data_IF_644518174270
#
_entry.id   IF_644518174270
#
_cell.length_a   1.000
_cell.length_b   1.000
_cell.length_c   1.000
_cell.angle_alpha   90.00
_cell.angle_beta   90.00
_cell.angle_gamma   90.00
#
_symmetry.space_group_name_H-M   'P 1'
#
loop_
_entity.id
_entity.type
_entity.pdbx_description
1 polymer ?
#
# COMPACT_ATOMS: atom_id res chain seq x y z
N UNK A 1 -10.29 15.53 9.65
CA UNK A 1 -10.26 14.23 9.35
C UNK A 1 -11.34 13.29 10.56
N UNK A 2 -10.34 13.29 11.61
CA UNK A 2 -10.86 12.65 12.97
C UNK A 2 -12.17 12.71 13.15
N UNK A 3 -12.55 13.64 13.12
CA UNK A 3 -14.03 13.83 13.79
C UNK A 3 -15.30 13.92 12.78
N UNK A 4 -14.98 13.87 11.80
CA UNK A 4 -15.56 13.54 10.72
C UNK A 4 -16.19 11.99 10.63
N UNK A 5 -14.77 10.78 10.84
CA UNK A 5 -14.86 10.11 10.81
C UNK A 5 -15.63 9.70 12.32
N UNK A 6 -15.03 10.40 13.35
CA UNK A 6 -15.84 9.90 14.68
C UNK A 6 -17.76 10.51 14.66
N UNK A 7 -18.32 11.04 13.22
CA UNK A 7 -19.78 11.51 13.39
C UNK A 7 -20.35 10.26 12.22
N UNK A 8 -19.40 9.96 11.44
CA UNK A 8 -19.69 9.05 10.44
C UNK A 8 -19.89 7.68 10.53
N UNK A 9 -18.48 7.13 11.05
CA UNK A 9 -17.78 5.91 11.34
C UNK A 9 -19.35 5.30 12.91
N UNK A 10 -20.13 4.32 12.31
CA UNK A 10 -21.03 4.03 13.69
C UNK A 10 -20.30 2.72 14.29
N UNK A 11 -20.38 2.82 15.36
CA UNK A 11 -19.72 1.84 16.22
C UNK A 11 -19.75 0.54 16.31
N UNK A 12 -20.34 0.02 15.01
CA UNK A 12 -20.36 -1.44 14.86
C UNK A 12 -21.82 -1.66 14.21
N UNK A 13 -22.19 -2.92 13.60
CA UNK A 13 -23.36 -2.99 12.31
C UNK A 13 -24.79 -2.43 13.59
N UNK A 14 -24.93 -3.36 14.89
CA UNK A 14 -26.10 -2.73 15.42
C UNK A 14 -26.30 -1.61 15.67
N UNK A 15 -25.44 -0.40 15.79
CA UNK A 15 -25.45 0.92 16.18
C UNK A 15 -25.21 1.84 14.76
N UNK A 16 -25.74 0.74 13.59
CA UNK A 16 -25.68 1.61 12.21
C UNK A 16 -26.76 2.61 11.85
N UNK A 17 -26.83 3.93 12.33
CA UNK A 17 -27.88 4.67 11.81
C UNK A 17 -28.75 4.75 10.74
N UNK A 18 -27.83 3.74 10.10
CA UNK A 18 -28.67 3.84 8.10
C UNK A 18 -29.44 2.48 7.82
N UNK A 19 -29.08 2.07 9.04
CA UNK A 19 -29.67 0.41 8.97
C UNK A 19 -31.13 0.87 9.81
N UNK A 20 -32.11 -0.45 8.81
CA UNK A 20 -33.33 -0.44 10.15
C UNK A 20 -32.98 -1.54 11.14
N UNK A 21 -33.77 -2.01 12.25
CA UNK A 21 -33.97 -2.53 13.44
C UNK A 21 -33.60 -3.97 12.61
N UNK A 22 -34.26 -4.18 11.73
CA UNK A 22 -33.65 -6.11 11.22
C UNK A 22 -32.57 -6.35 10.78
N UNK A 23 -32.66 -4.90 9.67
CA UNK A 23 -30.82 -4.86 9.08
C UNK A 23 -30.01 -5.20 10.26
N UNK A 24 -30.22 -4.52 11.34
CA UNK A 24 -29.01 -4.13 12.20
C UNK A 24 -28.75 -5.85 13.15
N UNK A 25 -29.77 -6.60 13.38
CA UNK A 25 -29.83 -7.61 13.70
C UNK A 25 -29.29 -8.74 12.74
N UNK A 26 -29.63 -8.52 11.80
CA UNK A 26 -29.15 -9.50 10.67
C UNK A 26 -27.34 -9.12 10.32
N UNK A 27 -27.12 -7.93 10.51
CA UNK A 27 -25.78 -7.54 10.18
C UNK A 27 -24.81 -7.74 11.49
N UNK A 28 -25.49 -8.17 12.51
CA UNK A 28 -24.82 -8.51 13.25
C UNK A 28 -24.48 -10.24 13.39
N UNK A 29 -25.75 -11.03 12.91
CA UNK A 29 -25.76 -11.94 13.07
C UNK A 29 -24.71 -13.05 11.51
N UNK A 30 -24.10 -11.93 10.26
CA UNK A 30 -23.36 -12.58 9.63
C UNK A 30 -22.44 -12.05 9.98
N UNK A 31 -22.10 -11.09 10.88
CA UNK A 31 -20.80 -10.70 11.58
C UNK A 31 -20.40 -12.16 12.40
N UNK A 32 -21.77 -12.82 12.88
CA UNK A 32 -20.81 -14.38 14.15
C UNK A 32 -20.39 -15.15 12.79
N UNK A 33 -21.21 -15.39 12.08
CA UNK A 33 -20.64 -16.16 10.92
C UNK A 33 -19.20 -16.10 9.84
N UNK A 34 -18.96 -14.74 9.90
CA UNK A 34 -17.63 -14.20 9.00
C UNK A 34 -16.54 -14.77 10.47
N UNK A 35 -16.71 -14.95 11.59
CA UNK A 35 -15.81 -14.99 12.78
C UNK A 35 -15.71 -13.47 13.82
N UNK A 36 -16.68 -13.04 13.38
CA UNK A 36 -16.67 -11.43 14.05
C UNK A 36 -17.41 -11.53 15.40
N UNK A 37 -16.74 -10.66 15.93
CA UNK A 37 -17.55 -10.88 17.70
C UNK A 37 -18.77 -10.24 18.21
N UNK A 38 -19.41 -10.90 18.77
CA UNK A 38 -21.18 -11.00 18.95
C UNK A 38 -21.24 -9.64 19.47
N UNK A 39 -20.64 -8.88 20.11
CA UNK A 39 -20.24 -7.52 20.57
C UNK A 39 -19.45 -7.35 20.53
N UNK A 40 -19.37 -5.43 21.02
CA UNK A 40 -18.01 -4.93 20.86
C UNK A 40 -17.34 -5.45 22.50
N UNK A 41 -16.96 -6.68 22.31
CA UNK A 41 -16.26 -7.55 23.56
C UNK A 41 -14.86 -7.13 23.83
N UNK A 42 -14.99 -6.29 24.77
CA UNK A 42 -13.11 -5.91 25.01
C UNK A 42 -12.76 -6.97 25.52
N UNK A 43 -11.94 -8.14 25.70
CA UNK A 43 -11.71 -9.33 25.80
C UNK A 43 -11.33 -9.85 24.06
N UNK A 44 -12.17 -9.26 23.61
CA UNK A 44 -11.96 -10.04 21.81
C UNK A 44 -10.98 -8.71 21.35
N UNK A 45 -11.77 -7.46 21.37
CA UNK A 45 -10.98 -6.45 21.43
C UNK A 45 -9.48 -6.41 21.15
N UNK A 46 -8.97 -6.39 23.05
CA UNK A 46 -7.46 -6.92 23.20
C UNK A 46 -7.11 -8.28 22.62
N UNK A 47 -7.49 -9.00 22.10
CA UNK A 47 -7.21 -10.13 21.38
C UNK A 47 -6.82 -10.13 20.12
N UNK A 48 -7.81 -8.66 19.44
CA UNK A 48 -7.17 -8.31 18.08
C UNK A 48 -6.34 -7.33 18.00
N UNK A 49 -6.57 -6.66 19.29
CA UNK A 49 -5.09 -5.40 19.03
C UNK A 49 -3.76 -6.19 19.17
N UNK A 50 -3.99 -7.20 20.12
CA UNK A 50 -2.36 -7.74 20.22
C UNK A 50 -2.07 -8.77 19.38
N UNK A 51 -3.01 -9.31 18.58
CA UNK A 51 -2.76 -10.13 16.97
C UNK A 51 -2.06 -8.61 15.96
N UNK A 52 -2.70 -7.63 15.93
CA UNK A 52 -1.79 -6.41 15.13
C UNK A 52 -0.11 -5.96 15.84
N UNK A 53 -0.39 -6.06 17.06
CA UNK A 53 1.20 -5.85 17.46
C UNK A 53 1.82 -7.68 17.67
N UNK A 54 1.32 -8.80 16.45
CA UNK A 54 2.02 -9.63 16.67
C UNK A 54 2.41 -10.10 15.51
N UNK A 55 1.27 -9.28 14.67
CA UNK A 55 1.56 -9.73 12.97
C UNK A 55 3.40 -9.35 12.38
N UNK A 56 3.48 -10.26 12.39
CA UNK A 56 5.33 -10.09 10.93
C UNK A 56 4.98 -9.15 9.86
N UNK A 57 3.94 -9.15 9.24
CA UNK A 57 3.62 -8.70 7.75
C UNK A 57 3.49 -7.00 8.56
N UNK A 58 2.89 -6.73 9.21
CA UNK A 58 2.61 -4.92 9.76
C UNK A 58 3.87 -4.44 10.12
N UNK A 59 4.72 -5.31 10.33
CA UNK A 59 6.13 -4.79 10.69
C UNK A 59 6.97 -4.61 9.48
N UNK A 60 6.74 -5.52 8.43
CA UNK A 60 7.57 -5.56 7.07
C UNK A 60 7.20 -4.33 6.20
N UNK A 61 6.14 -4.19 6.51
CA UNK A 61 5.00 -3.01 6.07
C UNK A 61 5.38 -1.52 6.64
N UNK A 62 5.88 -1.04 7.59
CA UNK A 62 5.85 -0.54 8.77
C UNK A 62 7.96 -0.15 7.72
N UNK A 63 8.62 -1.18 7.88
CA UNK A 63 9.91 -1.66 7.45
C UNK A 63 9.73 -0.47 6.04
N UNK A 64 9.12 -1.44 4.93
CA UNK A 64 8.73 -0.70 3.82
C UNK A 64 8.66 0.94 3.71
N UNK A 65 7.50 1.16 4.39
CA UNK A 65 7.01 2.60 4.65
C UNK A 65 8.24 3.20 5.03
N UNK A 66 8.97 2.85 6.13
CA UNK A 66 10.04 3.58 6.32
C UNK A 66 11.43 3.95 5.22
N UNK A 67 11.56 2.67 4.43
CA UNK A 67 12.54 2.62 3.46
C UNK A 67 12.73 3.38 2.56
N UNK A 68 11.36 3.45 1.63
CA UNK A 68 10.89 4.65 1.02
C UNK A 68 10.49 5.98 1.12
N UNK A 69 10.13 6.22 2.66
CA UNK A 69 10.24 7.44 3.54
C UNK A 69 11.31 7.87 3.44
N UNK A 70 12.38 7.84 3.35
CA UNK A 70 13.90 8.11 3.30
C UNK A 70 13.76 8.74 2.01
N UNK A 71 13.75 8.65 1.08
CA UNK A 71 14.28 9.42 -0.19
C UNK A 71 12.80 10.29 -0.33
N UNK A 72 11.62 10.13 -0.06
CA UNK A 72 10.79 10.84 0.09
C UNK A 72 11.00 11.93 1.47
N UNK A 73 12.22 11.37 1.55
CA UNK A 73 11.96 12.86 3.00
C UNK A 73 13.66 13.77 2.97
N UNK A 74 14.11 14.13 1.74
CA UNK A 74 15.06 15.49 1.65
C UNK A 74 14.82 16.22 0.24
N UNK A 75 14.03 16.85 -1.10
CA UNK A 75 13.21 17.21 -1.07
C UNK A 75 11.81 18.44 -0.46
N UNK A 76 10.78 17.94 0.71
CA UNK A 76 10.07 19.17 0.69
C UNK A 76 10.75 20.39 1.67
N UNK A 77 12.16 19.95 2.47
CA UNK A 77 12.83 20.73 3.05
C UNK A 77 13.86 21.16 2.16
N UNK A 78 14.41 20.88 1.05
CA UNK A 78 15.68 20.83 0.04
C UNK A 78 15.87 21.41 -1.11
N UNK A 79 14.28 21.41 -1.48
CA UNK A 79 13.79 21.99 -3.06
C UNK A 79 13.91 23.33 -3.11
N UNK A 80 13.20 24.19 -1.97
CA UNK A 80 13.64 25.55 -2.24
C UNK A 80 14.76 25.92 -2.16
N UNK A 81 15.76 25.23 -1.49
CA UNK A 81 17.42 25.80 -1.03
C UNK A 81 18.12 25.52 -2.13
N UNK A 82 17.77 24.15 -3.15
CA UNK A 82 18.31 23.77 -4.73
C UNK A 82 18.00 24.67 -5.63
N UNK A 83 16.75 25.45 -5.94
CA UNK A 83 16.86 26.05 -6.48
C UNK A 83 16.81 27.55 -6.35
N UNK A 84 17.08 27.45 -5.09
CA UNK A 84 18.02 29.00 -4.28
C UNK A 84 18.84 29.38 -5.31
N UNK A 85 19.83 27.68 -5.08
CA UNK A 85 21.10 27.58 -5.37
C UNK A 85 21.40 27.82 -7.08
N UNK A 86 20.36 27.64 -7.33
CA UNK A 86 20.34 28.11 -9.25
C UNK A 86 19.93 29.73 -9.68
N UNK A 87 19.77 30.54 -8.42
CA UNK A 87 20.20 32.25 -8.85
C UNK A 87 18.70 33.04 -9.09
N UNK A 88 17.26 31.58 -8.55
CA UNK A 88 16.37 32.46 -8.27
C UNK A 88 15.85 32.77 -6.64
N UNK A 89 15.41 34.18 -6.85
CA UNK A 89 15.01 34.07 -4.78
C UNK A 89 13.54 33.72 -4.37
N UNK A 90 13.81 33.63 -3.24
CA UNK A 90 12.77 31.70 -2.82
C UNK A 90 11.40 31.83 -3.08
N UNK A 91 10.96 33.15 -3.60
CA UNK A 91 9.40 33.16 -3.80
C UNK A 91 9.35 32.49 -5.57
N UNK A 92 10.41 33.02 -5.78
CA UNK A 92 10.62 32.41 -7.46
C UNK A 92 10.95 30.83 -7.40
N UNK A 93 11.91 30.46 -6.56
CA UNK A 93 11.83 29.07 -6.41
C UNK A 93 10.82 28.31 -6.48
N UNK A 94 10.11 28.61 -5.00
CA UNK A 94 8.63 28.24 -5.14
C UNK A 94 8.19 27.75 -6.11
N UNK A 95 7.95 28.89 -6.90
CA UNK A 95 6.65 28.70 -8.63
C UNK A 95 7.19 27.81 -9.32
N UNK A 96 8.50 27.85 -9.46
CA UNK A 96 9.51 26.90 -10.25
C UNK A 96 9.04 25.12 -10.00
N UNK A 97 9.02 25.34 -8.84
CA UNK A 97 8.66 23.67 -8.58
C UNK A 97 6.88 23.37 -8.15
N UNK A 98 6.04 24.08 -8.72
CA UNK A 98 4.88 23.25 -8.98
C UNK A 98 4.85 22.89 -10.30
N UNK A 99 5.21 23.22 -11.44
CA UNK A 99 5.19 22.35 -12.82
C UNK A 99 5.67 21.21 -12.83
N UNK A 100 7.16 20.26 -12.07
CA UNK A 100 7.42 19.18 -11.79
C UNK A 100 6.55 18.71 -10.66
N UNK A 101 6.09 19.05 -10.06
CA UNK A 101 5.24 18.48 -8.88
C UNK A 101 3.44 18.11 -9.71
N UNK A 102 2.87 18.85 -10.68
CA UNK A 102 2.04 18.46 -11.03
C UNK A 102 2.40 17.38 -12.20
N UNK A 103 2.97 17.32 -12.88
CA UNK A 103 3.64 15.97 -13.58
C UNK A 103 3.78 14.81 -12.75
N UNK A 104 4.22 14.82 -11.49
CA UNK A 104 4.61 13.98 -10.85
C UNK A 104 3.20 13.34 -10.24
N UNK A 105 2.52 14.32 -10.05
CA UNK A 105 0.86 14.00 -9.83
C UNK A 105 0.29 13.51 -10.41
N UNK A 106 0.09 13.54 -12.03
CA UNK A 106 -0.44 12.62 -12.65
C UNK A 106 0.03 11.26 -13.24
N UNK A 107 1.29 11.30 -13.04
CA UNK A 107 1.90 10.16 -13.17
C UNK A 107 1.87 9.36 -12.40
N UNK A 108 1.85 9.64 -11.13
CA UNK A 108 1.01 8.45 -9.76
C UNK A 108 -0.04 8.26 -10.02
N UNK A 109 -0.95 9.20 -10.52
CA UNK A 109 -2.55 8.74 -10.88
C UNK A 109 -2.64 7.92 -11.55
N UNK A 110 -2.11 8.27 -12.79
CA UNK A 110 -2.27 6.92 -13.94
C UNK A 110 -1.34 5.60 -13.36
N UNK A 111 -0.26 5.76 -12.98
CA UNK A 111 0.69 4.38 -12.47
C UNK A 111 -0.25 3.79 -11.09
N UNK A 112 -1.13 4.35 -10.33
CA UNK A 112 -2.37 3.87 -9.50
C UNK A 112 -3.11 3.13 -10.34
N UNK A 113 -3.89 3.79 -11.27
CA UNK A 113 -4.65 3.61 -11.57
C UNK A 113 -4.72 2.28 -12.52
N UNK A 114 -3.78 2.17 -13.21
CA UNK A 114 -2.90 1.16 -13.79
C UNK A 114 -2.79 -0.22 -12.81
N UNK A 115 -2.01 0.02 -11.77
CA UNK A 115 -1.62 -0.90 -10.59
C UNK A 115 -2.85 -1.45 -10.06
N UNK A 116 -4.02 -0.58 -10.01
CA UNK A 116 -5.24 -0.98 -9.42
C UNK A 116 -5.85 -1.91 -10.88
N UNK A 117 -6.06 -1.53 -12.02
CA UNK A 117 -6.82 -2.31 -12.54
C UNK A 117 -6.33 -3.32 -13.44
N UNK A 118 -4.95 -3.41 -13.16
CA UNK A 118 -4.78 -4.93 -13.74
C UNK A 118 -3.87 -5.78 -12.80
N UNK A 119 -4.48 -5.32 -11.28
CA UNK A 119 -3.54 -6.34 -10.08
C UNK A 119 -2.38 -6.22 -10.21
N UNK A 120 -1.70 -5.70 -10.89
CA UNK A 120 0.41 -5.55 -11.03
C UNK A 120 1.23 -4.82 -10.00
N UNK A 121 0.33 -4.77 -8.81
CA UNK A 121 0.65 -3.62 -7.65
C UNK A 121 2.58 -3.55 -7.43
N UNK A 122 2.59 -5.00 -7.29
CA UNK A 122 4.26 -5.37 -6.71
C UNK A 122 4.87 -4.80 -8.17
N UNK A 123 4.76 -5.21 -9.59
CA UNK A 123 4.89 -4.87 -10.72
C UNK A 123 5.28 -3.34 -10.84
N UNK A 124 4.31 -2.56 -10.57
CA UNK A 124 3.96 -1.17 -11.20
C UNK A 124 5.04 -0.60 -9.55
N UNK A 125 5.15 -1.14 -8.49
CA UNK A 125 6.18 -0.75 -7.40
C UNK A 125 7.57 -0.93 -7.73
N UNK A 126 7.83 -2.11 -8.17
CA UNK A 126 9.42 -2.26 -8.48
C UNK A 126 9.62 -1.82 -9.75
N UNK A 127 8.76 -1.12 -10.88
CA UNK A 127 9.26 -0.71 -12.03
C UNK A 127 9.54 1.26 -11.36
N UNK A 128 9.11 1.26 -10.90
CA UNK A 128 9.22 2.98 -10.09
C UNK A 128 10.71 3.00 -9.47
N UNK A 129 11.04 1.97 -8.42
CA UNK A 129 11.85 2.21 -7.54
C UNK A 129 13.37 1.45 -8.58
N UNK A 130 13.03 0.73 -9.86
CA UNK A 130 13.88 0.50 -10.97
C UNK A 130 14.22 1.83 -11.48
N UNK A 131 13.33 2.74 -11.73
CA UNK A 131 13.56 3.89 -12.55
C UNK A 131 14.51 4.65 -11.20
N UNK A 132 14.08 4.82 -9.99
CA UNK A 132 14.76 5.41 -9.06
C UNK A 132 16.00 5.17 -8.50
N UNK A 133 16.39 3.78 -8.88
CA UNK A 133 18.01 3.06 -9.13
C UNK A 133 18.81 4.19 -9.83
N UNK A 134 18.08 4.12 -11.03
CA UNK A 134 18.82 4.17 -12.48
C UNK A 134 19.21 5.75 -12.57
N UNK A 135 18.51 6.48 -11.74
CA UNK A 135 18.76 8.05 -11.30
C UNK A 135 19.60 8.29 -9.98
N UNK A 136 19.74 7.19 -9.09
CA UNK A 136 20.69 6.85 -8.43
C UNK A 136 22.27 6.97 -8.46
N UNK A 137 22.28 5.72 -9.52
CA UNK A 137 23.41 5.49 -10.11
C UNK A 137 23.69 6.24 -11.09
N UNK A 138 23.30 7.06 -11.74
CA UNK A 138 23.50 8.41 -12.74
C UNK A 138 23.78 9.18 -11.95
N UNK A 139 23.57 9.81 -10.67
CA UNK A 139 24.08 11.19 -10.21
C UNK A 139 25.32 10.94 -9.37
N UNK A 140 25.68 9.55 -8.56
CA UNK A 140 26.77 8.96 -8.19
C UNK A 140 27.86 8.95 -9.19
N UNK A 141 27.64 8.15 -10.77
CA UNK A 141 28.41 7.93 -11.39
C UNK A 141 28.95 9.25 -12.09
N UNK A 142 28.51 10.28 -12.21
CA UNK A 142 28.28 11.64 -13.25
C UNK A 142 29.61 12.40 -12.18
N UNK A 143 29.07 12.80 -11.05
CA UNK A 143 29.77 13.82 -10.10
C UNK A 143 29.45 15.42 -10.67
N UNK A 144 28.34 15.35 -11.73
CA UNK A 144 28.88 16.84 -12.33
C UNK A 144 27.97 17.76 -12.28
N UNK A 145 28.07 18.87 -12.12
CA UNK A 145 27.80 20.25 -11.91
C UNK A 145 26.85 21.07 -12.60
N UNK A 146 26.35 20.02 -13.48
CA UNK A 146 25.20 20.39 -14.81
C UNK A 146 23.69 20.65 -14.49
N UNK A 147 23.16 21.82 -14.25
CA UNK A 147 22.09 21.57 -13.83
C UNK A 147 21.05 21.35 -15.20
N UNK A 148 21.10 19.49 -15.43
CA UNK A 148 20.03 18.81 -16.46
C UNK A 148 19.05 18.12 -15.93
N UNK A 149 17.90 19.20 -15.40
CA UNK A 149 16.19 18.38 -15.10
C UNK A 149 16.50 17.28 -14.70
N UNK A 150 16.93 16.53 -13.48
CA UNK A 150 17.21 14.99 -12.73
C UNK A 150 15.94 14.95 -12.13
N UNK A 151 15.54 13.89 -12.56
CA UNK A 151 13.74 13.41 -11.84
C UNK A 151 14.23 12.68 -10.42
N UNK A 152 14.73 12.92 -9.81
CA UNK A 152 15.09 12.96 -8.08
C UNK A 152 14.63 13.53 -6.77
N UNK A 153 13.58 12.67 -6.93
CA UNK A 153 12.42 12.99 -5.48
C UNK A 153 12.85 12.72 -4.22
N UNK A 154 14.10 12.85 -3.66
CA UNK A 154 14.53 12.78 -2.57
C UNK A 154 13.26 14.24 -1.78
N UNK A 155 12.55 14.02 -0.68
CA UNK A 155 12.17 15.17 0.32
C UNK A 155 12.24 15.97 1.98
N UNK A 156 11.28 15.77 2.87
CA UNK A 156 12.13 16.25 4.35
C UNK A 156 13.42 16.36 5.09
N UNK A 157 13.19 16.14 6.78
CA UNK A 157 14.33 16.84 7.46
C UNK A 157 15.90 15.43 7.34
N UNK A 158 15.55 14.79 7.25
CA UNK A 158 16.33 13.54 7.81
C UNK A 158 17.52 13.94 6.30
N UNK A 159 17.74 14.45 5.26
CA UNK A 159 18.25 15.31 4.37
C UNK A 159 19.50 15.80 5.07
N UNK A 160 18.95 16.50 6.51
CA UNK A 160 20.43 17.30 7.06
C UNK A 160 21.51 17.08 7.54
N UNK A 161 21.34 15.34 8.04
CA UNK A 161 22.13 14.44 8.45
C UNK A 161 22.79 13.63 7.49
N UNK A 162 21.95 13.55 6.15
CA UNK A 162 22.23 12.61 5.54
C UNK A 162 22.67 12.96 3.86
N UNK A 163 22.66 14.49 3.72
CA UNK A 163 23.22 15.10 2.66
C UNK A 163 23.64 16.50 3.42
N UNK A 164 24.72 16.70 3.54
CA UNK A 164 25.77 17.51 4.60
C UNK A 164 25.81 19.03 3.73
N UNK A 165 26.24 20.33 4.01
CA UNK A 165 26.28 20.90 3.14
C UNK A 165 27.63 21.18 2.60
N UNK A 166 28.87 20.54 3.45
CA UNK A 166 30.22 20.23 2.82
C UNK A 166 30.45 18.86 2.20
N UNK A 167 29.28 18.57 1.87
CA UNK A 167 29.00 17.28 1.14
C UNK A 167 28.45 17.91 -0.99
N UNK A 168 28.92 19.01 -0.61
CA UNK A 168 27.86 19.68 -1.83
C UNK A 168 29.03 19.85 -2.72
N UNK A 169 28.93 19.55 -4.28
CA UNK A 169 27.91 19.66 -5.17
C UNK A 169 27.22 18.06 -5.09
N UNK A 170 27.73 17.51 -4.95
CA UNK A 170 27.94 16.31 -5.50
C UNK A 170 26.71 14.85 -4.35
N UNK A 171 26.89 15.44 -2.90
CA UNK A 171 26.50 14.60 -1.89
C UNK A 171 26.48 13.48 -1.96
N UNK A 172 27.49 12.60 -2.25
CA UNK A 172 27.70 11.37 -2.50
C UNK A 172 27.46 10.39 -1.43
N UNK A 173 27.56 11.02 0.16
CA UNK A 173 27.25 9.87 1.52
C UNK A 173 25.23 10.33 0.89
N UNK A 174 24.72 10.97 0.76
CA UNK A 174 23.12 10.79 0.84
C UNK A 174 22.79 10.21 -0.88
N UNK A 175 23.17 10.75 -1.68
CA UNK A 175 23.03 9.50 -2.84
C UNK A 175 23.05 8.05 -2.25
N UNK A 176 24.02 7.50 -1.83
CA UNK A 176 24.13 6.14 -1.52
C UNK A 176 23.26 5.60 -0.43
N UNK A 177 22.79 6.64 0.63
CA UNK A 177 22.15 6.04 1.40
C UNK A 177 20.35 5.93 0.80
N UNK A 178 20.15 6.94 0.29
CA UNK A 178 19.27 6.80 -0.86
C UNK A 178 19.09 5.39 -1.92
N UNK A 179 20.03 5.60 -2.64
CA UNK A 179 20.35 4.13 -3.17
C UNK A 179 19.90 2.53 -2.48
N UNK A 180 20.91 2.59 -1.23
CA UNK A 180 20.82 1.44 -0.12
C UNK A 180 19.47 1.14 -0.04
N UNK A 181 18.96 2.67 0.36
CA UNK A 181 17.52 2.19 1.08
C UNK A 181 16.63 1.79 0.00
N UNK A 182 16.37 2.28 -1.76
CA UNK A 182 15.41 1.83 -2.20
C UNK A 182 16.00 0.41 -2.95
N UNK A 183 17.17 -0.17 -2.69
CA UNK A 183 17.25 -2.19 -3.37
C UNK A 183 17.53 -2.48 -1.82
N UNK A 184 17.20 -1.81 -0.63
CA UNK A 184 16.91 -3.40 0.27
C UNK A 184 15.18 -3.14 0.63
N UNK A 185 14.41 -1.99 -0.01
CA UNK A 185 13.29 -2.08 -0.29
C UNK A 185 12.68 -2.66 -1.76
N UNK A 186 13.31 -2.83 -2.72
CA UNK A 186 12.82 -3.84 -3.53
C UNK A 186 13.36 -5.12 -3.64
N UNK A 187 14.51 -5.35 -2.62
CA UNK A 187 14.41 -6.84 -1.96
C UNK A 187 13.38 -7.66 -1.23
N UNK A 188 13.07 -6.58 -0.37
CA UNK A 188 12.17 -6.98 0.82
C UNK A 188 10.64 -7.08 0.05
N UNK A 189 10.06 -5.89 -1.59
CA UNK A 189 9.35 -6.13 -1.43
C UNK A 189 9.06 -7.50 -2.92
N UNK A 190 10.04 -7.64 -3.26
CA UNK A 190 10.04 -9.47 -4.22
C UNK A 190 9.91 -10.12 -2.90
N UNK A 191 10.49 -10.18 -1.87
CA UNK A 191 10.49 -11.41 -0.95
C UNK A 191 9.00 -11.50 -0.39
N UNK A 192 8.55 -10.65 0.04
CA UNK A 192 6.98 -10.36 0.65
C UNK A 192 6.07 -10.97 -0.94
N UNK A 193 6.35 -10.56 -2.61
CA UNK A 193 5.60 -11.16 -2.97
C UNK A 193 5.15 -12.53 -3.09
N UNK A 194 6.35 -13.16 -2.99
CA UNK A 194 6.60 -14.64 -3.02
C UNK A 194 5.98 -14.90 -2.17
N UNK A 195 6.17 -14.42 -0.78
CA UNK A 195 5.48 -15.02 0.77
C UNK A 195 3.92 -14.51 0.71
N UNK A 196 3.71 -13.80 -0.08
CA UNK A 196 2.34 -13.64 0.07
C UNK A 196 1.40 -14.35 -1.39
N UNK A 197 2.23 -14.57 -1.97
CA UNK A 197 1.61 -15.74 -3.34
C UNK A 197 1.67 -17.42 -3.07
N UNK A 198 2.50 -17.54 -2.21
CA UNK A 198 2.18 -18.87 -1.22
C UNK A 198 1.27 -18.55 0.20
N UNK A 199 1.07 -18.00 0.49
CA UNK A 199 0.02 -17.60 1.67
C UNK A 199 -1.06 -17.67 0.56
N UNK A 200 -1.48 -17.00 -0.07
CA UNK A 200 -2.79 -16.63 -1.05
C UNK A 200 -2.83 -17.98 -1.89
N UNK A 201 -1.97 -18.92 -2.32
CA UNK A 201 -1.93 -20.58 -2.36
C UNK A 201 -2.64 -20.85 -1.48
N UNK A 202 -2.36 -21.28 -0.46
CA UNK A 202 -2.27 -21.84 0.62
C UNK A 202 -4.36 -21.73 0.77
N UNK A 203 -4.64 -20.35 0.80
CA UNK A 203 -6.28 -19.99 0.98
C UNK A 203 -7.36 -20.13 0.07
N UNK A 204 -7.22 -20.15 -1.17
CA UNK A 204 -7.48 -20.61 -2.24
C UNK A 204 -7.65 -22.05 -2.60
N UNK A 205 -6.87 -23.17 -1.68
CA UNK A 205 -6.78 -24.68 -2.06
C UNK A 205 -7.84 -24.56 -0.60
N UNK A 206 -7.93 -23.94 0.37
CA UNK A 206 -8.19 -24.56 1.57
C UNK A 206 -10.12 -24.31 1.28
N UNK A 207 -10.37 -23.10 0.20
CA UNK A 207 -11.88 -22.56 0.17
C UNK A 207 -12.09 -24.20 -0.67
N UNK A 208 -10.85 -24.73 -1.28
CA UNK A 208 -11.38 -25.67 -2.82
C UNK A 208 -11.88 -26.87 -1.76
N UNK A 209 -10.90 -27.02 -0.40
CA UNK A 209 -10.88 -28.53 0.05
C UNK A 209 -12.91 -28.69 1.26
N UNK A 210 -12.84 -26.72 1.47
CA UNK A 210 -14.34 -27.07 1.96
C UNK A 210 -15.59 -27.22 1.22
N UNK A 211 -15.24 -26.67 0.37
CA UNK A 211 -16.29 -27.32 -0.75
C UNK A 211 -16.22 -28.43 -1.40
N UNK A 212 -15.69 -29.11 -0.93
CA UNK A 212 -14.99 -30.96 -1.72
C UNK A 212 -14.36 -31.04 -2.96
N UNK A 213 -14.07 -29.56 -3.74
CA UNK A 213 -14.08 -29.35 -5.20
C UNK A 213 -12.28 -30.27 -5.21
N UNK A 214 -12.47 -31.37 -6.40
CA UNK A 214 -11.39 -31.89 -6.46
C UNK A 214 -10.65 -31.17 -8.10
N UNK A 215 -8.98 -31.37 -7.82
CA UNK A 215 -8.44 -30.24 -8.74
C UNK A 215 -7.92 -31.19 -9.52
N UNK A 216 -7.48 -31.10 -10.99
CA UNK A 216 -6.84 -32.08 -11.87
C UNK A 216 -5.62 -31.46 -11.60
N UNK A 217 -4.78 -32.61 -12.22
CA UNK A 217 -3.56 -32.27 -12.01
C UNK A 217 -2.63 -31.00 -13.43
N UNK A 218 -3.43 -30.68 -14.61
CA UNK A 218 -3.72 -29.58 -15.30
C UNK A 218 -3.81 -28.20 -14.42
N UNK A 219 -4.61 -27.89 -13.48
CA UNK A 219 -5.28 -27.09 -12.47
C UNK A 219 -4.10 -26.69 -11.54
N UNK A 220 -3.62 -27.63 -10.71
CA UNK A 220 -2.61 -27.44 -9.54
C UNK A 220 -1.44 -26.61 -10.31
N UNK A 221 -0.96 -26.37 -11.40
CA UNK A 221 0.15 -25.95 -11.92
C UNK A 221 -0.22 -24.63 -12.28
N UNK A 222 -1.44 -23.98 -12.66
CA UNK A 222 -1.80 -22.88 -12.68
C UNK A 222 -2.74 -22.34 -11.46
N UNK A 223 -1.99 -21.22 -10.68
CA UNK A 223 -2.13 -20.58 -9.45
C UNK A 223 -2.94 -19.55 -9.71
N UNK A 224 -3.28 -18.99 -10.84
CA UNK A 224 -4.31 -18.31 -11.45
C UNK A 224 -5.96 -18.71 -11.62
N UNK A 225 -6.00 -20.15 -12.19
CA UNK A 225 -7.03 -21.02 -12.31
C UNK A 225 -7.41 -21.67 -11.06
N UNK A 226 -6.29 -21.93 -10.01
CA UNK A 226 -7.16 -22.15 -8.62
C UNK A 226 -7.96 -21.44 -8.36
N UNK A 227 -7.37 -19.77 -8.01
CA UNK A 227 -7.68 -19.03 -7.53
C UNK A 227 -9.37 -18.21 -8.56
N UNK A 228 -8.89 -18.32 -9.47
CA UNK A 228 -10.55 -18.46 -10.35
C UNK A 228 -11.79 -19.46 -10.31
N UNK A 229 -11.16 -20.76 -9.74
CA UNK A 229 -12.28 -21.73 -9.57
C UNK A 229 -12.35 -21.10 -7.84
N UNK A 230 -12.08 -20.81 -7.04
CA UNK A 230 -11.61 -20.36 -5.75
C UNK A 230 -13.07 -19.62 -5.47
N UNK A 231 -12.54 -18.48 -6.07
CA UNK A 231 -13.62 -17.53 -6.25
C UNK A 231 -14.79 -17.21 -6.60
N UNK A 232 -15.20 -18.55 -7.47
CA UNK A 232 -16.60 -18.97 -7.84
C UNK A 232 -17.17 -19.83 -7.22
N UNK A 233 -16.60 -20.47 -6.41
CA UNK A 233 -17.53 -21.49 -5.15
C UNK A 233 -17.74 -20.34 -4.21
N UNK A 234 -16.88 -19.49 -4.37
CA UNK A 234 -17.63 -18.09 -3.26
C UNK A 234 -18.98 -17.28 -3.59
N UNK A 235 -18.67 -17.06 -4.60
CA UNK A 235 -19.74 -16.46 -5.92
C UNK A 235 -21.22 -17.29 -5.85
N UNK A 236 -20.89 -18.63 -5.56
CA UNK A 236 -22.17 -19.57 -5.60
C UNK A 236 -22.45 -20.14 -4.40
N UNK A 237 -22.23 -19.56 -3.24
CA UNK A 237 -22.16 -19.95 -2.13
C UNK A 237 -23.87 -18.57 -2.00
N UNK A 238 -24.92 -19.26 -1.66
CA UNK A 238 -26.06 -18.34 -1.41
C UNK A 238 -26.40 -17.12 -0.96
N UNK A 239 -26.44 -16.42 -1.70
CA UNK A 239 -26.19 -14.73 -1.21
C UNK A 239 -27.41 -14.21 -0.24
N UNK A 240 -26.60 -13.69 0.57
CA UNK A 240 -27.31 -13.32 2.12
C UNK A 240 -28.98 -12.77 2.26
N UNK A 241 -29.14 -12.12 0.93
CA UNK A 241 -30.41 -11.46 0.55
C UNK A 241 -31.27 -12.81 0.05
N UNK A 242 -31.18 -13.70 -1.13
CA UNK A 242 -31.69 -15.24 -1.36
C UNK A 242 -32.02 -15.63 -0.18
N UNK A 243 -30.84 -16.31 1.44
CA UNK A 243 -31.25 -16.84 1.89
C UNK A 243 -32.30 -16.11 3.10
N UNK A 244 -32.43 -14.81 3.16
CA UNK A 244 -33.54 -14.20 3.98
C UNK A 244 -34.89 -14.67 3.78
N UNK A 245 -35.24 -14.62 2.02
CA UNK A 245 -36.46 -14.75 1.45
C UNK A 245 -36.93 -16.02 1.51
N UNK A 246 -36.41 -17.17 1.49
CA UNK A 246 -36.27 -18.28 1.92
C UNK A 246 -36.81 -18.68 3.24
N UNK A 247 -36.61 -17.91 4.72
CA UNK A 247 -36.51 -18.12 5.67
C UNK A 247 -37.50 -17.24 6.45
N UNK A 248 -38.15 -15.70 5.69
CA UNK A 248 -39.25 -14.60 5.93
C UNK A 248 -39.57 -14.64 4.62
N UNK A 249 -40.50 -15.84 3.98
CA UNK A 249 -40.83 -15.64 2.73
C UNK A 249 -42.77 -14.78 3.01
N UNK A 250 -42.97 -13.61 3.69
CA UNK A 250 -43.42 -12.84 4.16
C UNK A 250 -43.43 -11.29 4.38
N UNK A 251 -42.62 -11.11 3.69
CA UNK A 251 -41.71 -9.70 3.36
C UNK A 251 -41.99 -8.94 2.03
#
# INVERSE_FOLDING_TARGET
MALIIAVLLTRGPGNARFLTPEEREFAVDRLKSEGGPNKVDRNIAKAQIKLVFTDILTYIYMILFMLTSIPFYALNIYLPTLVYQLGFNDVRAQVMVIPPLLVATVFMTINSWSSDKYETKTWNILACYLLAIIGLIGMVATQADVPILTFDQLGGIIGILIFPADDAPSFFMGNTICLISIILASIITIGLKFYLESINKKRDLAILADHDYKLDDSDLKNNKRIREIAMKLVENEPRFDEVLCDKHPNW
#
